data_IF_079368301871
#
_entry.id   IF_079368301871
#
_cell.length_a   1.000
_cell.length_b   1.000
_cell.length_c   1.000
_cell.angle_alpha   90.00
_cell.angle_beta   90.00
_cell.angle_gamma   90.00
#
_symmetry.space_group_name_H-M   'P 1'
#
loop_
_entity.id
_entity.type
_entity.pdbx_description
1 polymer ?
#
# COMPACT_ATOMS: atom_id res chain seq x y z
N UNK A 1 -1.63 -24.81 10.74
CA UNK A 1 -2.59 -24.27 10.04
C UNK A 1 -3.09 -23.09 10.26
N UNK A 2 -2.77 -22.22 9.45
CA UNK A 2 -3.21 -20.71 10.03
C UNK A 2 -4.76 -20.82 10.03
N UNK A 3 -5.56 -20.54 11.65
CA UNK A 3 -6.97 -19.80 11.47
C UNK A 3 -7.24 -18.99 10.59
N UNK A 4 -6.76 -17.96 9.99
CA UNK A 4 -7.16 -16.84 9.12
C UNK A 4 -7.65 -16.98 7.71
N UNK A 5 -8.94 -17.07 7.82
CA UNK A 5 -9.30 -16.95 5.94
C UNK A 5 -9.70 -15.80 5.48
N UNK A 6 -9.47 -15.50 4.22
CA UNK A 6 -9.33 -14.21 3.96
C UNK A 6 -10.38 -14.68 2.60
N UNK A 7 -11.26 -13.92 1.76
CA UNK A 7 -11.92 -13.70 0.84
C UNK A 7 -11.41 -12.87 -0.38
N UNK A 8 -11.14 -12.89 -1.30
CA UNK A 8 -11.28 -12.00 -2.83
C UNK A 8 -12.26 -12.25 -3.82
N UNK A 9 -12.93 -11.56 -3.76
CA UNK A 9 -14.02 -11.34 -4.87
C UNK A 9 -13.72 -10.53 -5.92
N UNK A 10 -13.32 -10.95 -6.82
CA UNK A 10 -12.94 -10.07 -8.57
C UNK A 10 -11.29 -10.86 -8.16
N UNK A 11 -10.58 -11.41 -9.23
CA UNK A 11 -9.47 -11.46 -9.69
C UNK A 11 -8.72 -10.88 -11.26
N UNK A 12 -9.11 -9.61 -11.25
CA UNK A 12 -9.01 -8.56 -11.97
C UNK A 12 -7.20 -8.03 -11.40
N UNK A 13 -6.45 -7.43 -11.90
CA UNK A 13 -4.83 -6.64 -11.34
C UNK A 13 -4.99 -6.84 -10.29
N UNK A 14 -5.54 -6.31 -9.28
CA UNK A 14 -5.44 -5.72 -7.79
C UNK A 14 -5.93 -6.77 -6.97
N UNK A 15 -6.88 -7.53 -7.62
CA UNK A 15 -7.44 -8.98 -6.88
C UNK A 15 -6.65 -9.71 -6.70
N UNK A 16 -5.78 -10.51 -8.01
CA UNK A 16 -4.39 -11.48 -8.34
C UNK A 16 -3.27 -10.60 -7.44
N UNK A 17 -3.17 -9.00 -7.53
CA UNK A 17 -2.03 -8.77 -7.00
C UNK A 17 -1.76 -8.99 -5.29
N UNK A 18 -2.86 -8.88 -4.67
CA UNK A 18 -3.38 -9.05 -3.60
C UNK A 18 -3.18 -10.59 -3.04
N UNK A 19 -3.90 -11.39 -3.49
CA UNK A 19 -3.79 -13.00 -3.62
C UNK A 19 -2.55 -13.65 -3.72
N UNK A 20 -1.77 -12.89 -4.94
CA UNK A 20 -0.29 -13.11 -5.13
C UNK A 20 0.83 -12.52 -3.51
N UNK A 21 -0.10 -11.91 -2.67
CA UNK A 21 0.78 -11.58 -1.90
C UNK A 21 0.33 -11.98 -0.54
N UNK A 22 -0.59 -12.29 -0.45
CA UNK A 22 -1.04 -13.32 0.43
C UNK A 22 -0.62 -14.61 0.82
N UNK A 23 -0.43 -15.05 -0.41
CA UNK A 23 -0.07 -16.52 -0.99
C UNK A 23 1.44 -17.12 -0.37
N UNK A 24 2.01 -15.86 0.12
CA UNK A 24 3.41 -15.87 0.55
C UNK A 24 3.50 -16.21 2.51
N UNK A 25 2.06 -16.24 3.10
CA UNK A 25 1.95 -16.26 4.08
C UNK A 25 1.01 -17.18 4.59
N UNK A 26 1.07 -18.05 5.59
CA UNK A 26 -0.02 -19.03 5.93
C UNK A 26 -1.51 -18.31 6.37
N UNK A 27 -2.20 -18.28 5.45
CA UNK A 27 -3.47 -18.09 5.03
C UNK A 27 -4.56 -18.59 4.83
N UNK A 28 -5.47 -19.14 4.88
CA UNK A 28 -6.52 -19.92 3.57
C UNK A 28 -7.07 -18.68 3.18
N UNK A 29 -7.14 -18.82 1.70
CA UNK A 29 -7.47 -17.98 0.84
C UNK A 29 -8.57 -18.58 -0.37
N UNK A 30 -9.90 -18.33 0.18
CA UNK A 30 -11.25 -18.23 -0.85
C UNK A 30 -11.37 -17.15 -2.11
N UNK A 31 -11.46 -17.50 -2.92
CA UNK A 31 -11.48 -16.84 -4.23
C UNK A 31 -12.77 -16.74 -5.16
N UNK A 32 -13.26 -15.56 -5.29
CA UNK A 32 -14.34 -15.53 -6.29
C UNK A 32 -13.70 -14.66 -7.48
N UNK A 33 -14.50 -15.26 -8.57
CA UNK A 33 -14.28 -14.30 -10.23
C UNK A 33 -15.48 -15.24 -11.26
N UNK A 34 -15.72 -14.27 -12.16
CA UNK A 34 -16.64 -14.74 -13.36
C UNK A 34 -15.66 -15.18 -14.56
N UNK A 35 -14.41 -15.42 -14.16
CA UNK A 35 -13.66 -16.44 -15.49
C UNK A 35 -12.98 -17.07 -14.65
N UNK A 36 -13.21 -18.59 -15.39
CA UNK A 36 -12.67 -19.64 -15.00
C UNK A 36 -11.33 -19.63 -15.26
N UNK A 37 -10.17 -18.99 -16.20
CA UNK A 37 -9.08 -18.83 -16.25
C UNK A 37 -8.60 -18.13 -15.16
N UNK A 38 -9.24 -17.16 -14.49
CA UNK A 38 -8.54 -16.11 -13.63
C UNK A 38 -8.57 -17.18 -12.16
N UNK A 39 -9.35 -18.46 -11.90
CA UNK A 39 -9.64 -18.62 -10.75
C UNK A 39 -8.53 -20.19 -11.02
N UNK A 40 -8.38 -21.01 -12.24
CA UNK A 40 -7.64 -22.05 -12.66
C UNK A 40 -6.07 -21.20 -12.25
N UNK A 41 -5.46 -20.59 -12.57
CA UNK A 41 -4.21 -19.44 -12.55
C UNK A 41 -3.89 -19.84 -11.03
N UNK A 42 -4.85 -19.94 -9.84
CA UNK A 42 -3.92 -19.55 -8.62
C UNK A 42 -4.93 -20.87 -7.87
N UNK A 43 -5.20 -21.67 -8.77
CA UNK A 43 -6.13 -23.11 -8.19
C UNK A 43 -4.71 -23.56 -6.63
N UNK A 44 -3.77 -24.00 -7.32
CA UNK A 44 -2.54 -24.45 -6.11
C UNK A 44 -2.44 -23.84 -4.81
N UNK A 45 -2.74 -22.53 -4.62
CA UNK A 45 -2.74 -21.53 -3.61
C UNK A 45 -3.85 -21.24 -3.24
N UNK A 46 -5.11 -21.78 -3.62
CA UNK A 46 -6.17 -21.19 -3.21
C UNK A 46 -6.82 -22.48 -2.19
N UNK A 47 -7.28 -21.90 -0.89
CA UNK A 47 -8.23 -22.92 -0.14
C UNK A 47 -9.44 -23.45 -0.86
N UNK A 48 -10.10 -22.03 -1.30
CA UNK A 48 -11.29 -22.70 -2.39
C UNK A 48 -11.11 -21.72 -3.28
N UNK A 49 -11.60 -21.95 -4.44
CA UNK A 49 -12.01 -20.91 -5.97
C UNK A 49 -13.08 -21.46 -6.65
N UNK A 50 -13.99 -20.32 -6.57
CA UNK A 50 -15.11 -20.41 -7.56
C UNK A 50 -15.58 -19.33 -8.24
N UNK A 51 -16.08 -20.03 -9.42
CA UNK A 51 -16.60 -19.48 -10.52
C UNK A 51 -17.76 -18.93 -10.57
N UNK A 52 -18.00 -17.44 -10.82
CA UNK A 52 -19.39 -17.04 -10.51
C UNK A 52 -19.86 -15.64 -10.14
N UNK A 53 -20.29 -15.01 -10.05
CA UNK A 53 -20.74 -13.95 -9.88
C UNK A 53 -20.73 -13.40 -8.90
N UNK A 54 -19.93 -12.36 -8.15
CA UNK A 54 -20.04 -12.17 -6.35
C UNK A 54 -21.34 -10.88 -6.33
N UNK A 55 -21.88 -10.68 -7.21
CA UNK A 55 -23.09 -10.11 -6.77
C UNK A 55 -24.31 -11.34 -6.42
N UNK A 56 -24.18 -12.57 -6.09
CA UNK A 56 -25.14 -13.45 -5.90
C UNK A 56 -24.75 -14.02 -4.12
N UNK A 57 -25.89 -13.95 -3.40
CA UNK A 57 -25.51 -14.01 -2.05
C UNK A 57 -25.56 -15.23 -1.43
N UNK A 58 -25.75 -16.23 -2.22
CA UNK A 58 -26.36 -17.77 -2.54
C UNK A 58 -24.80 -18.47 -2.84
N UNK A 59 -24.86 -17.93 -3.78
CA UNK A 59 -23.31 -18.39 -4.18
C UNK A 59 -21.72 -17.69 -3.00
N UNK A 60 -22.01 -16.77 -2.44
CA UNK A 60 -21.20 -16.18 -1.37
C UNK A 60 -21.45 -16.79 -0.24
N UNK A 61 -22.03 -17.29 -0.10
CA UNK A 61 -22.36 -18.24 1.23
C UNK A 61 -22.33 -19.73 1.07
N UNK A 62 -22.61 -20.14 -0.40
CA UNK A 62 -21.83 -21.36 -0.81
C UNK A 62 -20.68 -21.53 -0.60
N UNK A 63 -19.65 -20.19 -1.27
CA UNK A 63 -18.50 -20.38 -1.20
C UNK A 63 -17.29 -20.17 0.32
N UNK A 64 -17.68 -20.01 1.05
CA UNK A 64 -17.82 -19.89 2.36
C UNK A 64 -17.42 -18.65 2.89
N UNK A 65 -18.03 -17.77 2.63
CA UNK A 65 -17.79 -16.43 2.68
C UNK A 65 -17.84 -15.59 4.30
N UNK A 66 -19.00 -16.45 4.51
CA UNK A 66 -19.52 -16.19 6.16
C UNK A 66 -18.18 -16.66 6.79
N UNK A 67 -17.79 -17.42 6.43
CA UNK A 67 -15.99 -17.96 7.17
C UNK A 67 -15.04 -17.59 7.29
N UNK A 68 -15.24 -15.96 6.21
CA UNK A 68 -13.63 -15.40 5.64
C UNK A 68 -13.54 -14.26 7.66
N UNK A 69 -12.55 -13.81 8.48
CA UNK A 69 -12.43 -13.10 8.62
C UNK A 69 -11.75 -11.43 8.11
N UNK A 70 -11.64 -10.81 6.90
CA UNK A 70 -11.68 -10.47 6.00
C UNK A 70 -11.96 -10.83 4.79
N UNK A 71 -12.85 -10.02 3.80
CA UNK A 71 -13.15 -9.85 2.77
C UNK A 71 -13.13 -8.59 1.85
N UNK A 72 -12.03 -8.91 0.84
CA UNK A 72 -11.52 -7.65 -0.34
C UNK A 72 -12.43 -7.91 -1.33
N UNK A 73 -13.32 -7.15 -1.90
CA UNK A 73 -14.21 -6.37 -2.79
C UNK A 73 -13.01 -6.08 -3.83
N UNK A 74 -12.27 -6.77 -4.76
CA UNK A 74 -11.19 -6.05 -5.55
C UNK A 74 -12.10 -5.74 -7.40
N UNK A 75 -13.05 -6.06 -7.18
CA UNK A 75 -13.68 -5.05 -8.22
C UNK A 75 -14.13 -3.55 -8.79
N UNK A 76 -13.98 -2.86 -9.47
CA UNK A 76 -14.06 -1.58 -9.17
C UNK A 76 -14.24 -0.88 -10.74
N UNK A 77 -14.89 -1.78 -11.50
CA UNK A 77 -15.63 -0.91 -12.58
C UNK A 77 -17.05 -0.93 -12.91
N UNK A 78 -17.78 -1.63 -11.65
CA UNK A 78 -18.86 -1.43 -11.82
C UNK A 78 -18.81 -1.29 -10.21
N UNK A 79 -19.94 -0.05 -10.36
CA UNK A 79 -20.36 0.24 -8.86
C UNK A 79 -21.25 -0.70 -8.10
N UNK A 80 -22.00 -1.14 -8.86
CA UNK A 80 -23.28 -1.81 -8.46
C UNK A 80 -23.01 -2.99 -8.13
N UNK A 81 -22.12 -3.66 -8.54
CA UNK A 81 -21.45 -4.86 -8.16
C UNK A 81 -20.89 -4.68 -6.92
N UNK A 82 -19.92 -3.84 -7.01
CA UNK A 82 -19.49 -3.81 -5.33
C UNK A 82 -20.10 -3.10 -4.49
N UNK A 83 -21.66 -2.39 -4.59
CA UNK A 83 -22.49 -2.53 -3.41
C UNK A 83 -22.89 -3.20 -3.07
N UNK A 84 -23.23 -4.51 -4.09
CA UNK A 84 -24.21 -5.67 -3.69
C UNK A 84 -23.01 -6.67 -3.24
N UNK A 85 -22.08 -6.50 -3.53
CA UNK A 85 -20.57 -7.34 -3.08
C UNK A 85 -20.49 -7.10 -1.16
N UNK A 86 -20.34 -5.30 -1.32
CA UNK A 86 -19.94 -5.45 -0.06
C UNK A 86 -21.55 -5.32 1.15
N UNK A 87 -22.80 -5.00 0.45
CA UNK A 87 -23.83 -5.66 1.59
C UNK A 87 -24.13 -6.77 1.87
N UNK A 88 -24.02 -8.21 0.63
CA UNK A 88 -24.10 -9.38 0.94
C UNK A 88 -22.84 -9.98 1.92
N UNK A 89 -21.26 -9.07 2.16
CA UNK A 89 -20.43 -9.66 2.98
C UNK A 89 -20.90 -8.89 4.20
N UNK A 90 -21.48 -7.67 4.71
CA UNK A 90 -22.04 -7.61 5.79
C UNK A 90 -23.19 -8.66 6.49
N UNK A 91 -24.07 -8.66 5.43
CA UNK A 91 -25.16 -9.48 5.95
C UNK A 91 -24.85 -11.21 5.97
N UNK A 92 -23.87 -11.35 5.73
CA UNK A 92 -23.19 -12.70 6.03
C UNK A 92 -22.35 -12.63 7.18
N UNK A 93 -22.16 -11.12 8.15
CA UNK A 93 -21.47 -11.67 9.10
C UNK A 93 -20.09 -11.10 8.80
N UNK A 94 -19.29 -11.06 7.72
CA UNK A 94 -18.12 -10.94 7.80
C UNK A 94 -16.97 -9.45 8.86
N UNK A 95 -16.67 -9.63 9.03
CA UNK A 95 -16.18 -8.76 10.70
C UNK A 95 -15.10 -8.01 9.56
N UNK A 96 -14.34 -7.84 8.58
CA UNK A 96 -13.75 -6.58 7.75
C UNK A 96 -13.81 -7.07 6.00
N UNK A 97 -14.36 -5.52 5.96
CA UNK A 97 -14.31 -5.87 4.01
C UNK A 97 -14.28 -4.32 3.98
N UNK A 98 -13.23 -4.31 2.73
CA UNK A 98 -12.37 -3.94 2.20
C UNK A 98 -12.61 -3.73 1.10
N UNK A 99 -13.32 -2.38 0.60
CA UNK A 99 -13.20 -2.61 -0.85
C UNK A 99 -12.64 -1.82 -1.91
N UNK A 100 -12.71 -1.78 -3.29
CA UNK A 100 -11.61 -1.25 -4.21
C UNK A 100 -12.53 -0.27 -5.26
N UNK A 101 -12.01 1.20 -4.98
CA UNK A 101 -13.02 1.83 -5.50
C UNK A 101 -11.98 2.52 -7.06
N UNK A 102 -12.92 3.56 -8.19
CA UNK A 102 -12.10 4.32 -9.05
C UNK A 102 -12.47 5.64 -8.62
N UNK A 103 -13.36 5.95 -8.04
CA UNK A 103 -13.86 7.52 -7.98
C UNK A 103 -13.98 7.45 -6.22
N UNK A 104 -13.63 8.76 -6.08
CA UNK A 104 -13.95 9.23 -4.80
C UNK A 104 -15.72 9.51 -4.60
N UNK A 105 -16.52 9.71 -5.36
CA UNK A 105 -17.81 9.45 -5.17
C UNK A 105 -17.90 7.94 -4.79
N UNK A 106 -17.37 6.93 -5.15
CA UNK A 106 -18.11 5.80 -5.10
C UNK A 106 -17.18 5.38 -3.08
N UNK A 107 -16.17 5.71 -3.25
CA UNK A 107 -15.69 5.93 -1.59
C UNK A 107 -16.70 6.00 -0.81
N UNK A 108 -17.24 7.46 -1.06
CA UNK A 108 -18.11 7.64 0.20
C UNK A 108 -19.89 6.78 0.35
N UNK A 109 -19.80 6.38 -0.99
CA UNK A 109 -21.09 5.54 -0.96
C UNK A 109 -20.75 3.88 -0.37
N UNK A 110 -19.71 2.89 -0.63
CA UNK A 110 -19.12 1.98 0.01
C UNK A 110 -19.30 2.20 1.40
N UNK A 111 -18.51 3.32 1.48
CA UNK A 111 -18.13 3.66 3.48
C UNK A 111 -19.54 3.52 4.01
N UNK A 112 -20.91 4.44 3.43
CA UNK A 112 -21.93 4.41 4.23
C UNK A 112 -22.57 2.89 4.13
N UNK A 113 -22.24 2.49 2.99
CA UNK A 113 -22.99 0.79 3.29
C UNK A 113 -22.39 -0.13 3.57
N UNK A 114 -21.34 0.24 4.95
CA UNK A 114 -20.62 -0.72 5.79
C UNK A 114 -19.26 -1.31 5.07
N UNK A 115 -18.71 -1.01 4.43
CA UNK A 115 -17.25 -1.27 3.90
C UNK A 115 -16.37 -0.60 5.23
N UNK A 116 -15.50 -1.13 6.07
CA UNK A 116 -14.58 -1.29 6.80
C UNK A 116 -13.48 -0.54 6.19
N UNK A 117 -13.24 -0.64 4.93
CA UNK A 117 -12.08 0.05 4.54
C UNK A 117 -12.38 0.37 3.02
N UNK A 118 -12.24 1.32 2.40
CA UNK A 118 -12.30 1.78 0.95
C UNK A 118 -11.04 2.57 0.61
N UNK A 119 -10.15 1.55 -0.48
CA UNK A 119 -9.26 2.04 -1.29
C UNK A 119 -9.36 2.11 -2.61
N UNK A 120 -8.34 3.61 -2.80
CA UNK A 120 -8.00 3.73 -4.54
C UNK A 120 -6.63 3.61 -4.97
N UNK A 121 -6.19 2.49 -5.21
CA UNK A 121 -4.77 1.99 -5.69
C UNK A 121 -4.66 3.09 -6.35
N UNK A 122 -5.49 3.33 -7.79
CA UNK A 122 -4.99 4.30 -8.95
C UNK A 122 -4.13 5.69 -8.22
N UNK A 123 -5.23 5.93 -7.32
CA UNK A 123 -5.22 7.74 -7.14
C UNK A 123 -3.78 7.30 -5.79
N UNK A 124 -3.47 6.36 -5.34
CA UNK A 124 -2.64 6.80 -4.36
C UNK A 124 -1.20 6.60 -5.22
N UNK A 125 -1.44 5.47 -6.14
CA UNK A 125 -0.29 5.34 -6.74
C UNK A 125 0.17 6.80 -8.25
N UNK A 126 -0.92 6.92 -8.48
CA UNK A 126 -0.67 8.27 -9.20
C UNK A 126 -0.12 8.97 -8.51
N UNK A 127 -0.90 9.84 -7.52
CA UNK A 127 -0.59 10.98 -6.36
C UNK A 127 1.35 10.29 -5.94
N UNK A 128 1.80 9.11 -5.39
CA UNK A 128 2.86 9.02 -5.24
C UNK A 128 3.88 9.03 -6.59
N UNK A 129 3.78 8.45 -7.87
CA UNK A 129 4.27 8.97 -9.09
C UNK A 129 4.36 10.53 -9.62
N UNK A 130 3.61 11.26 -9.04
CA UNK A 130 3.95 12.80 -9.54
C UNK A 130 4.68 13.34 -7.81
N UNK A 131 4.45 12.82 -6.90
CA UNK A 131 5.56 12.85 -5.85
C UNK A 131 6.89 13.08 -6.52
N UNK A 132 7.49 11.71 -7.04
CA UNK A 132 8.75 11.54 -7.66
C UNK A 132 8.78 11.99 -8.79
N UNK A 133 7.79 12.53 -9.72
CA UNK A 133 8.27 13.15 -11.14
C UNK A 133 8.61 14.32 -10.46
N UNK A 134 8.22 15.32 -9.54
CA UNK A 134 7.92 16.67 -8.73
C UNK A 134 9.27 16.65 -8.17
N UNK A 135 9.98 15.71 -7.32
CA UNK A 135 10.96 15.74 -6.92
C UNK A 135 12.51 15.07 -7.45
N UNK A 136 12.34 14.70 -8.95
CA UNK A 136 13.02 15.00 -9.89
C UNK A 136 14.07 13.95 -9.87
N UNK A 137 13.91 12.62 -8.84
CA UNK A 137 14.37 10.79 -8.74
C UNK A 137 15.20 11.44 -7.94
N UNK A 138 15.61 12.41 -6.85
CA UNK A 138 16.77 12.70 -6.17
C UNK A 138 15.89 12.35 -4.57
N UNK A 139 14.41 12.22 -4.74
CA UNK A 139 14.16 11.98 -3.22
C UNK A 139 12.53 11.28 -3.35
N UNK A 140 12.76 10.24 -2.75
CA UNK A 140 11.28 9.12 -2.56
C UNK A 140 10.65 10.02 -1.32
N UNK A 141 9.56 9.77 -1.61
CA UNK A 141 8.58 10.38 -0.23
C UNK A 141 7.27 9.25 0.03
N UNK A 142 7.47 8.98 1.18
CA UNK A 142 6.32 8.44 1.60
C UNK A 142 5.55 9.14 2.65
N UNK A 143 4.57 9.67 2.06
CA UNK A 143 3.83 10.73 3.09
C UNK A 143 2.97 9.50 4.48
N UNK A 144 3.32 9.90 5.44
CA UNK A 144 2.57 9.13 6.59
C UNK A 144 1.41 10.18 6.87
N UNK A 145 1.55 11.11 6.97
CA UNK A 145 0.19 11.87 6.74
C UNK A 145 -0.02 13.46 6.39
N UNK A 146 -1.19 13.91 6.69
CA UNK A 146 -1.19 15.16 5.73
C UNK A 146 0.00 16.18 6.00
N UNK A 147 1.02 16.22 6.92
CA UNK A 147 1.95 16.71 7.33
C UNK A 147 3.27 16.50 7.40
N UNK A 148 3.35 15.25 6.99
CA UNK A 148 4.40 14.40 7.81
C UNK A 148 4.93 13.43 7.09
N UNK A 149 6.10 13.17 6.20
CA UNK A 149 6.31 12.46 5.19
C UNK A 149 7.97 11.69 6.09
N UNK A 150 8.15 10.47 5.22
CA UNK A 150 9.56 9.95 5.61
C UNK A 150 10.12 10.19 3.80
N UNK A 151 11.22 10.73 3.76
CA UNK A 151 12.20 10.85 2.33
C UNK A 151 13.30 10.20 2.35
N UNK A 152 13.57 9.74 1.12
CA UNK A 152 14.92 9.26 1.11
C UNK A 152 15.83 9.68 0.13
N UNK A 153 16.92 10.13 -0.04
CA UNK A 153 17.60 10.45 -0.30
C UNK A 153 19.13 10.77 -1.00
N UNK A 154 19.67 11.16 -1.87
CA UNK A 154 21.08 10.81 -2.39
C UNK A 154 21.69 11.73 -1.63
N UNK A 155 22.68 11.69 -0.90
CA UNK A 155 23.53 13.02 -0.05
C UNK A 155 24.24 13.44 -1.17
N UNK A 156 24.02 14.96 -0.37
CA UNK A 156 24.09 15.94 -1.51
C UNK A 156 25.64 16.23 -1.43
N UNK A 157 26.43 16.50 -2.39
CA UNK A 157 28.51 16.46 -2.20
C UNK A 157 28.36 17.37 -1.93
N UNK A 158 27.82 18.82 -0.99
CA UNK A 158 27.81 19.64 -0.41
C UNK A 158 27.82 18.55 1.38
N UNK A 159 26.98 17.83 1.78
CA UNK A 159 27.36 16.78 2.80
C UNK A 159 28.38 15.89 3.23
N UNK A 160 29.34 15.66 1.73
CA UNK A 160 30.13 14.72 2.20
C UNK A 160 31.05 15.21 2.88
N UNK A 161 31.60 14.32 3.93
CA UNK A 161 32.86 14.14 4.69
C UNK A 161 32.69 15.37 5.86
N UNK A 162 31.28 15.68 5.96
CA UNK A 162 30.77 16.11 7.11
C UNK A 162 29.98 15.55 8.15
N UNK A 163 30.13 15.68 9.25
CA UNK A 163 29.13 14.78 10.49
C UNK A 163 27.92 15.18 10.90
N UNK A 164 26.63 14.52 11.22
CA UNK A 164 25.67 14.98 11.53
C UNK A 164 25.60 16.15 12.60
N UNK A 165 26.82 16.51 13.48
CA UNK A 165 26.74 16.95 14.09
C UNK A 165 27.04 18.97 13.69
N UNK A 166 27.81 18.88 12.99
CA UNK A 166 28.39 19.97 12.04
C UNK A 166 27.10 20.70 11.18
N UNK A 167 26.30 19.23 10.15
CA UNK A 167 25.53 19.59 9.42
C UNK A 167 24.07 20.22 10.22
N UNK A 168 23.95 19.74 11.27
CA UNK A 168 22.77 20.11 12.40
C UNK A 168 21.50 20.00 11.25
N UNK A 169 21.14 19.08 10.43
CA UNK A 169 20.07 18.54 9.73
C UNK A 169 19.07 19.17 10.27
N UNK A 170 18.58 18.65 11.56
CA UNK A 170 17.12 19.22 12.49
C UNK A 170 16.84 20.40 12.39
N UNK A 171 18.00 21.14 12.64
CA UNK A 171 18.41 22.69 12.91
C UNK A 171 17.70 23.71 11.96
N UNK A 172 18.51 23.16 10.72
CA UNK A 172 18.79 23.72 9.34
C UNK A 172 17.65 23.11 8.29
N UNK A 173 17.27 22.29 8.40
CA UNK A 173 16.42 21.02 7.34
C UNK A 173 15.06 20.74 7.80
N UNK A 174 14.69 20.50 9.12
CA UNK A 174 13.66 20.16 9.65
C UNK A 174 14.05 18.76 9.69
N UNK A 175 14.92 17.78 9.47
CA UNK A 175 15.52 16.68 8.96
C UNK A 175 15.59 15.67 10.06
N UNK A 176 14.67 14.74 10.68
CA UNK A 176 14.75 14.01 11.53
C UNK A 176 15.32 12.63 11.25
N UNK A 177 16.46 12.51 11.27
CA UNK A 177 17.56 10.89 10.46
C UNK A 177 16.85 9.47 11.07
N UNK A 178 16.51 8.81 10.35
CA UNK A 178 16.24 7.46 10.56
C UNK A 178 17.69 6.77 10.13
N UNK A 179 17.98 6.67 9.24
CA UNK A 179 19.32 5.48 9.10
C UNK A 179 19.67 6.40 7.58
N UNK A 180 20.79 5.54 7.12
CA UNK A 180 21.58 5.59 5.65
C UNK A 180 21.37 3.85 5.21
N UNK A 181 21.98 4.67 4.17
CA UNK A 181 22.09 3.10 3.07
C UNK A 181 23.22 3.58 2.32
N UNK A 182 24.22 2.53 2.30
CA UNK A 182 25.88 2.68 1.32
C UNK A 182 25.09 3.11 0.06
N UNK A 183 24.20 2.41 -0.93
CA UNK A 183 23.45 2.32 -2.07
C UNK A 183 22.74 2.25 -2.43
N UNK A 184 21.57 2.81 -3.53
CA UNK A 184 20.15 2.81 -3.85
C UNK A 184 19.75 1.45 -3.56
N UNK A 185 18.74 1.14 -2.27
CA UNK A 185 18.60 -0.31 -2.25
C UNK A 185 18.85 -0.95 -1.54
N UNK A 186 20.17 -0.47 -0.53
CA UNK A 186 21.17 -1.29 0.19
C UNK A 186 20.20 -1.57 1.53
N UNK A 187 20.29 -2.60 2.35
CA UNK A 187 19.56 -2.22 3.78
C UNK A 187 20.34 -0.67 5.00
N UNK A 188 19.07 -0.72 5.06
CA UNK A 188 19.25 0.73 5.71
C UNK A 188 19.81 0.39 7.53
N UNK A 189 21.03 1.23 7.25
CA UNK A 189 21.78 1.03 8.94
C UNK A 189 21.14 2.33 9.41
N UNK A 190 20.56 1.75 10.64
CA UNK A 190 19.64 2.36 11.76
C UNK A 190 20.82 2.94 12.61
N UNK A 191 21.91 2.66 12.68
CA UNK A 191 23.54 2.66 14.45
C UNK A 191 24.31 3.36 13.36
N UNK A 192 24.11 4.87 13.98
CA UNK A 192 24.83 6.01 13.83
C UNK A 192 25.11 6.76 14.19
N UNK A 193 25.85 7.48 14.61
CA UNK A 193 26.35 8.33 15.97
C UNK A 193 26.22 9.55 14.87
N UNK A 194 26.56 11.27 16.20
CA UNK A 194 26.20 12.80 15.98
C UNK A 194 27.60 12.57 15.55
N UNK A 195 29.04 12.08 15.31
CA UNK A 195 30.30 12.01 14.86
C UNK A 195 30.32 11.30 13.13
N UNK A 196 29.41 10.31 12.85
CA UNK A 196 29.55 9.75 11.77
C UNK A 196 30.08 10.82 10.14
N UNK A 197 30.78 10.53 9.42
CA UNK A 197 30.96 11.66 7.99
C UNK A 197 29.91 10.81 7.16
N UNK A 198 29.25 11.71 6.26
CA UNK A 198 28.34 10.94 5.27
C UNK A 198 29.54 10.72 4.43
N UNK A 199 29.12 9.75 3.75
CA UNK A 199 29.54 9.20 2.69
C UNK A 199 29.39 9.62 1.17
N UNK A 200 29.91 9.63 0.36
CA UNK A 200 29.60 10.00 -1.27
C UNK A 200 28.60 8.70 -1.85
N UNK A 201 27.58 9.02 -2.68
CA UNK A 201 26.88 8.06 -3.09
C UNK A 201 25.72 7.27 -2.42
N UNK A 202 26.08 7.66 -1.29
CA UNK A 202 24.85 6.71 0.14
C UNK A 202 23.52 7.60 -0.07
N UNK A 203 22.61 6.98 0.85
CA UNK A 203 21.29 8.00 0.64
C UNK A 203 21.34 8.13 2.08
N UNK A 204 20.25 8.99 2.81
CA UNK A 204 19.84 9.19 3.77
C UNK A 204 18.31 9.46 3.76
N UNK A 205 17.73 8.35 4.59
CA UNK A 205 16.45 8.38 5.29
C UNK A 205 15.96 9.33 6.43
N UNK A 206 14.79 10.11 6.27
CA UNK A 206 14.80 10.94 7.13
C UNK A 206 13.29 11.14 7.61
N UNK A 207 12.85 11.66 8.65
CA UNK A 207 11.32 12.34 8.75
C UNK A 207 11.26 13.80 8.70
N UNK A 208 10.48 13.76 7.74
CA UNK A 208 9.94 15.35 7.25
C UNK A 208 8.57 16.21 7.69
N UNK A 209 8.41 17.52 7.75
CA UNK A 209 7.42 18.19 7.84
C UNK A 209 6.87 18.54 6.11
N UNK A 210 5.82 18.33 5.99
CA UNK A 210 5.78 18.47 4.34
C UNK A 210 5.85 19.57 3.62
N UNK A 211 5.91 20.77 5.14
CA UNK A 211 6.03 22.51 4.45
C UNK A 211 7.61 22.20 3.95
N UNK A 212 8.17 21.62 4.37
CA UNK A 212 9.68 21.77 4.05
C UNK A 212 10.30 20.57 2.95
N UNK A 213 9.55 20.22 2.39
CA UNK A 213 9.83 19.22 1.11
C UNK A 213 10.49 20.09 -0.23
N UNK A 214 9.65 20.86 -0.27
CA UNK A 214 10.42 21.84 -1.44
C UNK A 214 11.90 23.05 -1.19
N UNK A 215 12.20 22.91 -0.09
CA UNK A 215 13.66 23.16 0.71
C UNK A 215 14.49 21.85 0.37
N UNK A 216 13.61 20.48 0.61
CA UNK A 216 14.59 19.78 0.66
C UNK A 216 15.42 19.47 -0.99
N UNK A 217 14.29 19.44 -1.72
CA UNK A 217 14.53 19.43 -3.56
C UNK A 217 15.72 20.58 -3.99
N UNK A 218 15.51 21.51 -3.62
CA UNK A 218 16.96 22.64 -3.45
C UNK A 218 18.15 22.08 -3.03
N UNK A 219 18.38 21.39 -2.78
CA UNK A 219 19.38 20.56 -2.19
C UNK A 219 20.24 19.59 -2.56
N UNK A 220 19.34 18.98 -3.73
CA UNK A 220 19.70 17.82 -4.79
C UNK A 220 20.19 18.04 -5.83
N UNK A 221 19.98 19.20 -6.42
CA UNK A 221 20.54 20.27 -7.73
C UNK A 221 22.13 20.90 -7.03
#
# INVERSE_FOLDING_TARGET
MSDRTIGILGLGIFGSSVLTALAQHDVNIIAIDDHEERINQFEPVLARGVVGDITDEDLLLSAGIDTCDTVVVATGENLESSVLAVMHCKSLGVPTVIAKVKSHTAKKVLEKIGADSVISPEYEMGRSLAQTILFHNSVDVFQLDKNVSIVEMKIPASWVGQSLSQLNLRGRYNLNILGFRDYENAPLDVQFGPNDLLKADSYIMAVINNQYLDTLASLSE
#
